data_IF_850479315313
#
_entry.id   IF_850479315313
#
_cell.length_a   1.000
_cell.length_b   1.000
_cell.length_c   1.000
_cell.angle_alpha   90.00
_cell.angle_beta   90.00
_cell.angle_gamma   90.00
#
_symmetry.space_group_name_H-M   'P 1'
#
loop_
_entity.id
_entity.type
_entity.pdbx_description
1 polymer ?
#
# COMPACT_ATOMS: atom_id res chain seq x y z
N UNK A 1 -0.24 -64.92 31.16
CA UNK A 1 0.44 -63.69 32.06
C UNK A 1 0.93 -62.77 31.00
N UNK A 2 1.36 -63.49 29.69
CA UNK A 2 2.02 -61.78 29.08
C UNK A 2 1.17 -61.45 28.22
N UNK A 3 -0.02 -61.50 28.02
CA UNK A 3 -1.36 -61.03 26.98
C UNK A 3 -1.73 -59.54 27.80
N UNK A 4 -1.70 -59.71 29.13
CA UNK A 4 -2.30 -58.97 30.29
C UNK A 4 -1.25 -57.80 30.19
N UNK A 5 0.23 -57.70 30.07
CA UNK A 5 1.35 -57.10 29.95
C UNK A 5 1.36 -55.97 29.32
N UNK A 6 1.22 -56.98 27.96
CA UNK A 6 0.98 -56.30 26.77
C UNK A 6 0.04 -55.08 26.71
N UNK A 7 -1.45 -55.72 26.71
CA UNK A 7 -2.48 -54.37 27.21
C UNK A 7 -2.13 -53.45 27.37
N UNK A 8 -1.69 -53.63 29.28
CA UNK A 8 -1.27 -52.43 30.24
C UNK A 8 -0.42 -51.74 29.60
N UNK A 9 0.98 -52.04 28.47
CA UNK A 9 1.52 -51.24 28.19
C UNK A 9 1.02 -50.44 27.42
N UNK A 10 0.10 -51.04 26.52
CA UNK A 10 -0.59 -50.04 24.99
C UNK A 10 -1.58 -48.84 25.90
N UNK A 11 -2.51 -48.76 27.39
CA UNK A 11 -3.09 -48.41 27.68
C UNK A 11 -2.01 -47.04 27.97
N UNK A 12 -0.84 -47.51 29.04
CA UNK A 12 -0.43 -46.63 29.47
C UNK A 12 -0.01 -45.72 28.42
N UNK A 13 0.97 -46.23 26.98
CA UNK A 13 1.56 -45.36 25.96
C UNK A 13 0.10 -44.51 25.64
N UNK A 14 -1.16 -45.15 25.46
CA UNK A 14 -2.02 -44.19 24.97
C UNK A 14 -2.64 -43.14 25.95
N UNK A 15 -2.33 -43.24 26.76
CA UNK A 15 -2.78 -42.53 28.40
C UNK A 15 -1.71 -41.21 28.62
N UNK A 16 -0.38 -41.91 28.12
CA UNK A 16 0.91 -40.81 28.41
C UNK A 16 0.47 -39.56 26.58
N UNK A 17 0.61 -40.17 25.66
CA UNK A 17 -0.08 -39.90 24.37
C UNK A 17 -1.02 -38.35 24.52
N UNK A 18 -2.41 -39.02 25.00
CA UNK A 18 -3.42 -38.20 25.47
C UNK A 18 -2.93 -37.25 27.04
N UNK A 19 -2.15 -37.38 27.69
CA UNK A 19 -1.85 -36.23 28.90
C UNK A 19 -1.26 -35.31 27.87
N UNK A 20 -0.39 -35.80 26.99
CA UNK A 20 1.06 -34.96 26.31
C UNK A 20 0.16 -33.81 25.15
N UNK A 21 -0.68 -34.34 24.68
CA UNK A 21 -1.72 -33.64 23.70
C UNK A 21 -2.59 -32.84 24.95
N UNK A 22 -2.94 -32.99 25.55
CA UNK A 22 -3.60 -31.78 26.26
C UNK A 22 -2.54 -31.10 27.37
N UNK A 23 -1.84 -31.14 27.03
CA UNK A 23 -0.68 -30.23 28.04
C UNK A 23 -0.32 -29.14 26.53
N UNK A 24 0.33 -29.55 25.34
CA UNK A 24 0.24 -29.15 24.28
C UNK A 24 -0.88 -28.26 24.07
N UNK A 25 -1.94 -28.66 23.90
CA UNK A 25 -3.09 -28.23 23.84
C UNK A 25 -3.31 -26.66 24.68
N UNK A 26 -3.37 -27.04 26.25
CA UNK A 26 -3.53 -26.03 26.99
C UNK A 26 -2.04 -25.17 26.75
N UNK A 27 -0.67 -25.35 26.21
CA UNK A 27 0.57 -24.50 26.02
C UNK A 27 0.33 -24.09 24.67
N UNK A 28 -0.83 -24.24 24.15
CA UNK A 28 -1.01 -23.22 23.00
C UNK A 28 -1.34 -22.11 23.22
N UNK A 29 -0.37 -20.83 22.49
CA UNK A 29 -0.40 -19.51 23.21
C UNK A 29 -2.08 -19.08 22.40
N UNK A 30 -2.31 -17.83 23.35
CA UNK A 30 -3.66 -18.01 23.29
C UNK A 30 -4.24 -17.79 21.51
N UNK A 31 -4.65 -17.94 20.88
CA UNK A 31 -4.68 -17.70 19.43
C UNK A 31 -4.64 -16.47 19.10
N UNK A 32 -4.00 -15.80 19.04
CA UNK A 32 -4.07 -14.58 18.16
C UNK A 32 -5.56 -14.27 17.66
N UNK A 33 -6.57 -13.99 17.57
CA UNK A 33 -7.75 -13.59 17.15
C UNK A 33 -7.50 -13.81 15.74
N UNK A 34 -7.65 -14.51 14.71
CA UNK A 34 -6.94 -14.33 13.53
C UNK A 34 -7.85 -13.34 12.82
N UNK A 35 -6.89 -11.88 12.29
CA UNK A 35 -7.88 -10.97 11.82
C UNK A 35 -9.08 -11.19 10.77
N UNK A 36 -10.25 -11.01 10.94
CA UNK A 36 -11.08 -11.38 10.13
C UNK A 36 -11.35 -10.34 9.15
N UNK A 37 -10.40 -9.70 8.65
CA UNK A 37 -10.52 -9.78 7.19
C UNK A 37 -9.78 -10.35 6.57
N UNK A 38 -9.85 -11.31 5.90
CA UNK A 38 -9.14 -11.93 4.38
C UNK A 38 -8.92 -10.09 3.97
N UNK A 39 -7.58 -10.08 3.80
CA UNK A 39 -7.33 -9.15 2.94
C UNK A 39 -7.52 -8.90 1.96
N UNK A 40 -8.51 -7.96 0.98
CA UNK A 40 -9.03 -7.95 -0.44
C UNK A 40 -7.69 -7.90 -1.29
N UNK A 41 -7.05 -8.87 -1.71
CA UNK A 41 -5.87 -8.90 -2.53
C UNK A 41 -6.64 -7.82 -3.76
N UNK A 42 -6.40 -6.91 -3.63
CA UNK A 42 -6.84 -5.67 -4.92
C UNK A 42 -5.63 -6.23 -6.07
N UNK A 43 -6.33 -6.84 -7.01
CA UNK A 43 -5.95 -6.84 -8.42
C UNK A 43 -5.10 -5.02 -8.49
N UNK A 44 -3.63 -5.47 -9.09
CA UNK A 44 -2.90 -4.07 -9.62
C UNK A 44 -4.07 -4.11 -10.61
N UNK A 45 -4.66 -2.69 -10.52
CA UNK A 45 -5.01 -2.05 -11.69
C UNK A 45 -4.41 -0.90 -12.25
N UNK A 46 -4.46 -1.67 -13.59
CA UNK A 46 -3.45 0.00 -14.68
C UNK A 46 -3.91 -0.65 -16.17
N UNK A 47 -4.88 0.52 -16.56
CA UNK A 47 -6.12 0.59 -17.54
C UNK A 47 -4.89 1.20 -18.65
N UNK A 48 -5.42 0.90 -19.62
CA UNK A 48 -4.73 1.78 -21.39
C UNK A 48 -4.95 3.21 -20.74
N UNK A 49 -3.77 3.86 -21.51
CA UNK A 49 -4.02 5.14 -21.45
C UNK A 49 -3.57 6.22 -20.56
N UNK A 50 -3.54 5.54 -19.16
CA UNK A 50 -3.39 6.36 -18.28
C UNK A 50 -1.24 5.90 -17.66
N UNK A 51 -0.68 7.24 -17.52
CA UNK A 51 0.67 7.37 -17.54
C UNK A 51 0.66 7.20 -15.82
N UNK A 52 2.13 6.73 -15.33
CA UNK A 52 2.60 6.46 -14.29
C UNK A 52 3.51 7.09 -14.02
N UNK A 53 4.10 7.79 -12.84
CA UNK A 53 5.54 8.25 -12.16
C UNK A 53 6.01 7.24 -11.15
N UNK A 54 7.37 7.67 -11.38
CA UNK A 54 8.15 7.15 -9.88
C UNK A 54 7.65 7.53 -9.11
N UNK A 55 7.04 8.68 -8.91
CA UNK A 55 6.68 9.17 -7.14
C UNK A 55 5.68 9.19 -6.83
N UNK A 56 4.83 7.24 -7.40
CA UNK A 56 3.45 6.82 -7.01
C UNK A 56 2.08 8.27 -7.75
N UNK A 57 2.55 8.47 -8.81
CA UNK A 57 1.16 9.49 -9.01
C UNK A 57 0.96 8.56 -10.19
N UNK A 58 -0.54 8.75 -10.81
CA UNK A 58 -1.14 8.38 -11.93
C UNK A 58 -1.52 10.03 -12.86
N UNK A 59 -1.12 9.32 -13.88
CA UNK A 59 -1.65 10.93 -15.15
C UNK A 59 -2.43 10.32 -16.06
N UNK A 60 -3.28 11.13 -16.25
CA UNK A 60 -4.21 11.06 -17.83
C UNK A 60 -4.44 12.21 -18.00
N UNK A 61 -4.51 12.24 -19.38
CA UNK A 61 -3.82 13.36 -20.46
C UNK A 61 -5.07 13.57 -21.08
N UNK A 62 -5.88 14.92 -21.36
CA UNK A 62 -7.29 14.85 -22.09
C UNK A 62 -6.76 15.58 -23.30
N UNK A 63 -7.56 15.58 -24.00
CA UNK A 63 -7.61 16.39 -25.62
C UNK A 63 -7.00 17.84 -25.83
N UNK A 64 -7.20 18.01 -24.28
CA UNK A 64 -7.27 19.54 -24.20
C UNK A 64 -6.01 20.05 -24.19
N UNK A 65 -5.02 19.11 -23.75
CA UNK A 65 -3.59 19.11 -23.33
C UNK A 65 -3.44 19.60 -21.82
N UNK A 66 -4.82 19.45 -21.06
CA UNK A 66 -4.86 19.01 -19.60
C UNK A 66 -4.59 17.57 -18.88
N UNK A 67 -4.05 17.76 -17.52
CA UNK A 67 -3.75 16.27 -17.52
C UNK A 67 -4.47 16.55 -15.83
N UNK A 68 -5.32 15.51 -15.50
CA UNK A 68 -5.61 15.18 -14.38
C UNK A 68 -4.70 13.94 -13.50
N UNK A 69 -4.03 14.25 -12.34
CA UNK A 69 -3.29 13.66 -11.71
C UNK A 69 -3.91 12.79 -10.52
N UNK A 70 -3.62 12.23 -9.85
CA UNK A 70 -3.77 11.60 -8.23
C UNK A 70 -2.76 10.35 -7.93
N UNK A 71 -3.29 9.79 -6.47
CA UNK A 71 -1.92 8.97 -5.89
C UNK A 71 -2.52 7.57 -6.55
N UNK A 72 -1.40 6.88 -7.02
CA UNK A 72 -1.77 5.43 -7.43
C UNK A 72 -2.30 4.19 -6.30
N UNK A 73 -2.24 2.88 -6.89
CA UNK A 73 -2.98 1.95 -5.98
C UNK A 73 -1.61 1.25 -5.57
N UNK A 74 -0.47 2.16 -5.68
CA UNK A 74 0.62 1.51 -4.52
C UNK A 74 0.21 2.02 -3.29
N UNK A 75 0.23 3.46 -3.34
CA UNK A 75 -0.06 4.11 -2.39
C UNK A 75 -1.13 4.17 -1.76
N UNK A 76 -2.34 4.04 -2.24
CA UNK A 76 -3.35 4.01 -1.90
C UNK A 76 -3.92 2.73 -1.33
N UNK A 77 -2.40 1.51 -1.50
CA UNK A 77 -2.98 -0.08 -0.74
C UNK A 77 -2.31 0.39 0.44
N UNK A 78 -1.55 0.83 0.84
CA UNK A 78 -0.11 0.80 2.12
C UNK A 78 -1.22 1.77 3.39
N UNK A 79 -2.47 2.67 2.63
CA UNK A 79 -2.64 3.33 4.09
C UNK A 79 -4.37 2.88 4.14
N UNK A 80 -4.97 3.18 5.02
CA UNK A 80 -6.32 2.40 5.55
C UNK A 80 -7.10 3.52 5.73
N UNK A 81 -6.92 4.38 6.25
CA UNK A 81 -7.99 5.89 5.85
C UNK A 81 -7.33 7.40 6.04
N UNK A 82 -6.30 7.44 5.23
CA UNK A 82 -5.48 9.25 4.98
C UNK A 82 -6.68 10.14 5.10
N UNK A 83 -6.10 11.05 5.72
CA UNK A 83 -6.88 12.33 5.63
C UNK A 83 -6.56 12.87 4.28
N UNK A 84 -6.77 13.83 3.69
CA UNK A 84 -6.04 14.21 2.52
C UNK A 84 -5.92 15.73 2.34
N UNK A 85 -4.62 16.32 2.76
CA UNK A 85 -5.22 17.88 2.59
C UNK A 85 -3.74 18.48 1.05
N UNK A 86 -4.48 18.92 0.32
CA UNK A 86 -4.34 20.15 -0.57
C UNK A 86 -3.07 21.34 -0.21
N UNK A 87 -1.95 21.25 -1.02
CA UNK A 87 -0.77 22.14 -0.69
C UNK A 87 -0.77 23.22 -1.53
N UNK A 88 -1.27 23.28 -2.99
CA UNK A 88 -1.46 24.08 -3.61
C UNK A 88 -3.12 24.26 -4.16
N UNK A 89 -3.09 25.88 -4.42
CA UNK A 89 -4.43 26.08 -4.94
C UNK A 89 -4.45 26.62 -6.48
N UNK A 90 -5.58 26.27 -6.97
CA UNK A 90 -5.50 26.54 -8.62
C UNK A 90 -5.13 27.80 -8.72
N UNK A 91 -4.68 28.31 -9.44
CA UNK A 91 -4.05 29.55 -10.51
C UNK A 91 -2.27 29.25 -10.07
N UNK A 92 -1.94 28.45 -8.87
CA UNK A 92 -0.25 28.31 -8.74
C UNK A 92 0.55 27.54 -9.73
N UNK A 93 1.64 27.83 -9.49
CA UNK A 93 2.67 26.94 -10.98
C UNK A 93 3.31 26.47 -9.53
N UNK A 94 3.64 25.07 -9.99
CA UNK A 94 4.44 23.80 -9.48
C UNK A 94 5.52 23.52 -10.47
N UNK A 95 6.71 23.13 -9.98
CA UNK A 95 7.92 22.22 -10.49
C UNK A 95 7.59 21.08 -10.30
N UNK A 96 8.03 20.46 -11.31
CA UNK A 96 8.25 18.89 -10.84
C UNK A 96 9.57 18.59 -9.52
N UNK A 97 8.82 18.00 -8.90
CA UNK A 97 9.27 18.01 -7.18
C UNK A 97 8.61 18.48 -6.06
N UNK A 98 7.85 19.32 -6.96
CA UNK A 98 6.85 20.37 -5.62
C UNK A 98 5.58 19.47 -5.06
N UNK A 99 5.38 19.76 -3.34
CA UNK A 99 4.60 19.16 -2.73
C UNK A 99 3.34 19.30 -3.10
N UNK A 100 2.24 18.61 -3.38
CA UNK A 100 0.93 18.53 -3.92
C UNK A 100 -0.01 18.44 -2.80
N UNK A 101 0.04 17.10 -2.30
CA UNK A 101 -0.79 16.71 -1.32
C UNK A 101 -0.26 16.31 -0.38
N UNK A 102 -0.41 16.31 1.33
CA UNK A 102 0.15 15.58 2.33
C UNK A 102 -1.64 15.08 2.47
N UNK A 103 -0.83 13.41 2.86
CA UNK A 103 -1.93 12.16 3.11
C UNK A 103 -1.48 12.37 4.70
N UNK A 104 -2.62 12.33 5.56
CA UNK A 104 -2.67 12.10 6.99
C UNK A 104 -2.88 11.13 7.67
N UNK A 105 -2.27 9.56 8.26
CA UNK A 105 -2.83 8.75 9.53
C UNK A 105 -2.64 8.76 10.42
N UNK A 106 -3.36 9.50 11.58
CA UNK A 106 -2.72 9.65 13.01
C UNK A 106 -1.66 10.99 13.10
N UNK A 107 -0.90 10.39 13.39
CA UNK A 107 -0.05 11.49 14.08
C UNK A 107 1.27 11.61 12.54
N UNK A 108 0.67 10.67 11.33
CA UNK A 108 2.17 10.51 10.55
C UNK A 108 1.32 10.87 9.34
N UNK A 109 2.72 11.09 8.20
CA UNK A 109 2.49 12.24 6.93
C UNK A 109 2.71 11.56 5.80
N UNK A 110 2.45 11.67 4.59
CA UNK A 110 3.19 11.15 3.78
C UNK A 110 3.44 12.55 3.22
N UNK A 111 4.48 12.84 1.78
CA UNK A 111 3.83 13.97 0.90
C UNK A 111 3.96 13.69 -0.43
N UNK A 112 3.05 13.97 -1.07
CA UNK A 112 2.76 13.39 -2.66
C UNK A 112 3.47 14.25 -3.70
N UNK A 113 4.58 14.56 -4.27
CA UNK A 113 4.87 15.02 -5.30
C UNK A 113 4.87 15.53 -6.56
N UNK A 114 4.61 16.67 -6.77
CA UNK A 114 4.24 16.56 -8.87
C UNK A 114 5.46 16.04 -9.31
N UNK A 115 4.50 15.06 -10.80
CA UNK A 115 5.73 14.56 -11.17
C UNK A 115 6.10 15.13 -12.93
N UNK A 116 5.31 16.33 -12.57
CA UNK A 116 5.30 17.24 -13.66
C UNK A 116 5.24 18.95 -13.43
N UNK A 117 5.86 19.71 -14.25
CA UNK A 117 5.85 21.13 -13.98
C UNK A 117 4.65 21.20 -14.63
N UNK A 118 3.82 23.13 -13.87
CA UNK A 118 2.60 23.10 -14.61
C UNK A 118 1.91 24.24 -13.85
N UNK A 119 1.07 24.66 -14.48
CA UNK A 119 0.02 25.39 -13.80
C UNK A 119 -1.25 24.76 -13.26
N UNK A 120 -1.40 24.81 -12.23
CA UNK A 120 -2.79 23.88 -12.01
C UNK A 120 -3.99 24.98 -12.01
N UNK A 121 -4.76 23.61 -12.57
CA UNK A 121 -6.53 24.55 -13.16
C UNK A 121 -7.11 24.43 -11.96
N UNK A 122 -7.38 23.02 -11.08
CA UNK A 122 -8.14 22.59 -10.64
C UNK A 122 -7.90 21.44 -9.43
N UNK A 123 -8.31 21.56 -8.02
CA UNK A 123 -8.74 20.35 -7.56
C UNK A 123 -9.61 19.78 -7.53
N UNK A 124 -9.82 18.93 -6.63
CA UNK A 124 -11.03 17.63 -6.31
C UNK A 124 -11.03 17.95 -4.65
N UNK A 125 -12.19 18.96 -4.57
CA UNK A 125 -12.45 19.35 -3.10
C UNK A 125 -12.96 18.00 -2.57
N UNK A 126 -13.50 17.13 -2.83
CA UNK A 126 -14.20 16.05 -3.14
C UNK A 126 -13.62 15.01 -2.09
N UNK A 127 -12.47 14.98 -2.84
CA UNK A 127 -11.13 14.10 -1.88
C UNK A 127 -10.64 14.55 -0.92
N UNK A 128 -10.95 15.63 -0.32
CA UNK A 128 -10.84 15.98 1.72
C UNK A 128 -11.92 15.34 1.96
N UNK A 129 -13.24 15.53 1.83
CA UNK A 129 -14.76 15.23 2.63
C UNK A 129 -14.49 13.54 2.25
N UNK A 130 -13.84 13.02 1.12
CA UNK A 130 -14.05 11.50 1.25
C UNK A 130 -12.85 10.78 0.43
N UNK A 131 -11.61 10.29 1.27
CA UNK A 131 -10.38 10.35 0.87
C UNK A 131 -10.53 8.87 0.08
N UNK A 132 -11.52 8.32 0.44
CA UNK A 132 -11.89 6.33 -0.19
C UNK A 132 -11.41 6.34 -1.58
N UNK A 133 -12.11 7.62 -2.28
CA UNK A 133 -12.15 7.74 -3.68
C UNK A 133 -10.81 7.76 -3.94
N UNK A 134 -9.65 7.83 -3.64
CA UNK A 134 -8.72 7.20 -3.88
C UNK A 134 -8.24 5.97 -4.14
N UNK A 135 -9.39 4.81 -3.53
CA UNK A 135 -8.97 3.48 -3.93
C UNK A 135 -10.00 3.28 -4.59
N UNK A 136 -11.20 3.34 -4.23
CA UNK A 136 -13.02 3.05 -4.80
C UNK A 136 -12.95 3.20 -6.29
N UNK A 137 -12.58 4.59 -6.77
CA UNK A 137 -12.95 5.06 -7.91
C UNK A 137 -10.97 6.04 -8.32
N UNK A 138 -10.32 5.05 -8.45
CA UNK A 138 -9.02 5.47 -8.56
C UNK A 138 -8.75 6.69 -9.68
N UNK A 139 -9.20 5.88 -10.88
CA UNK A 139 -9.12 6.59 -12.01
C UNK A 139 -9.94 7.54 -12.85
N UNK A 140 -11.00 7.58 -11.77
CA UNK A 140 -12.20 8.47 -12.28
C UNK A 140 -12.81 9.72 -11.24
N UNK A 141 -13.24 9.36 -10.15
CA UNK A 141 -13.33 10.36 -9.11
C UNK A 141 -12.12 10.18 -7.91
N UNK A 142 -10.66 9.51 -8.05
CA UNK A 142 -10.06 10.12 -7.03
C UNK A 142 -8.52 10.47 -7.96
N UNK A 143 -8.84 11.25 -8.74
CA UNK A 143 -8.12 12.32 -9.42
C UNK A 143 -8.16 13.99 -7.96
N UNK A 144 -6.40 13.82 -8.01
CA UNK A 144 -6.26 15.44 -7.19
C UNK A 144 -6.39 16.79 -7.28
N UNK A 145 -5.24 16.66 -8.93
CA UNK A 145 -5.57 17.80 -9.33
C UNK A 145 -5.35 17.62 -10.70
N UNK A 146 -6.27 18.48 -11.42
CA UNK A 146 -5.76 19.00 -12.70
C UNK A 146 -4.54 20.05 -12.87
N UNK A 147 -3.80 19.71 -14.38
CA UNK A 147 -2.36 20.43 -14.33
C UNK A 147 -2.37 20.46 -15.61
N UNK A 148 -2.31 22.21 -16.16
CA UNK A 148 -1.63 22.56 -17.77
C UNK A 148 -0.39 22.46 -17.75
N UNK A 149 0.10 21.34 -18.40
CA UNK A 149 1.62 21.36 -18.29
C UNK A 149 2.21 22.30 -18.85
N UNK A 150 3.53 22.63 -18.61
CA UNK A 150 4.16 23.96 -18.96
C UNK A 150 5.54 23.28 -19.79
N UNK A 151 5.76 22.10 -19.82
CA UNK A 151 6.72 21.42 -20.34
C UNK A 151 6.80 19.66 -21.30
N UNK A 152 6.41 19.39 -21.96
CA UNK A 152 5.33 18.47 -22.38
C UNK A 152 6.98 17.43 -22.79
N UNK A 153 8.09 17.54 -22.39
CA UNK A 153 9.17 16.50 -22.37
C UNK A 153 9.28 15.86 -21.61
N UNK A 154 8.78 16.59 -20.19
CA UNK A 154 8.55 15.97 -18.99
C UNK A 154 8.11 14.67 -19.02
N UNK A 155 6.77 14.26 -19.94
CA UNK A 155 5.61 13.47 -20.40
C UNK A 155 6.66 12.10 -20.48
N UNK A 156 7.83 12.79 -21.36
CA UNK A 156 8.31 11.22 -21.79
C UNK A 156 9.22 10.26 -21.10
N UNK A 157 9.00 10.50 -19.25
CA UNK A 157 9.57 9.98 -18.71
C UNK A 157 8.95 9.51 -17.84
N UNK A 158 7.04 9.22 -18.51
CA UNK A 158 6.78 8.69 -17.70
C UNK A 158 6.32 7.17 -18.10
N UNK A 159 5.87 6.08 -17.37
CA UNK A 159 5.91 5.01 -17.89
C UNK A 159 3.89 4.79 -18.33
N UNK A 160 4.00 3.61 -19.18
CA UNK A 160 2.79 3.45 -19.55
C UNK A 160 2.57 1.81 -19.97
N UNK A 161 1.60 1.47 -20.01
CA UNK A 161 1.18 0.02 -19.91
C UNK A 161 2.21 -0.99 -19.92
N UNK A 162 2.61 -1.81 -20.52
CA UNK A 162 3.56 -2.77 -19.71
C UNK A 162 4.83 -2.52 -19.27
N UNK A 163 5.33 -1.12 -19.25
CA UNK A 163 6.15 -1.01 -18.52
C UNK A 163 6.14 -0.57 -17.08
N UNK A 164 4.80 0.26 -16.91
CA UNK A 164 3.71 0.24 -15.66
C UNK A 164 3.65 -0.51 -14.88
N UNK A 165 3.33 -1.53 -15.35
CA UNK A 165 3.02 -2.82 -14.78
C UNK A 165 4.00 -3.82 -13.97
N UNK A 166 5.30 -3.79 -15.04
CA UNK A 166 6.60 -4.37 -14.64
C UNK A 166 7.36 -3.54 -13.57
N UNK A 167 6.83 -2.34 -13.75
CA UNK A 167 7.75 -0.95 -12.37
C UNK A 167 7.16 -1.17 -11.39
N UNK A 168 5.53 -1.76 -11.33
CA UNK A 168 4.94 -1.59 -10.31
C UNK A 168 4.90 -2.93 -9.84
N UNK A 169 5.10 -4.20 -10.04
CA UNK A 169 5.38 -5.15 -9.47
C UNK A 169 6.86 -5.09 -9.04
N UNK A 170 7.92 -4.67 -9.53
CA UNK A 170 8.77 -4.28 -8.53
C UNK A 170 9.18 -3.27 -7.67
N UNK A 171 8.09 -2.32 -7.39
CA UNK A 171 7.86 -1.29 -6.26
C UNK A 171 7.40 -2.11 -5.36
N UNK A 172 6.46 -3.29 -5.83
CA UNK A 172 5.71 -4.35 -4.32
C UNK A 172 6.45 -5.13 -3.48
N UNK A 173 7.11 -5.68 -4.65
CA UNK A 173 8.61 -6.09 -4.13
C UNK A 173 9.62 -5.58 -3.45
N UNK A 174 10.05 -4.35 -3.34
CA UNK A 174 10.82 -3.39 -3.08
C UNK A 174 9.85 -2.91 -1.44
N UNK A 175 9.07 -2.91 -1.55
CA UNK A 175 7.91 -2.63 -0.55
C UNK A 175 7.79 -3.84 0.62
N UNK A 176 8.06 -4.77 0.03
CA UNK A 176 7.93 -6.41 0.89
C UNK A 176 9.33 -6.75 1.77
N UNK A 177 10.42 -6.22 0.63
CA UNK A 177 11.90 -6.51 1.41
C UNK A 177 12.18 -5.02 2.05
N UNK A 178 11.37 -3.91 2.16
CA UNK A 178 11.39 -2.83 3.52
C UNK A 178 10.90 -3.29 4.11
N UNK A 179 9.63 -3.86 4.77
CA UNK A 179 8.62 -4.61 5.69
C UNK A 179 9.19 -5.93 6.34
N UNK A 180 10.28 -6.38 5.41
CA UNK A 180 10.65 -7.75 5.95
C UNK A 180 11.63 -7.26 6.76
N UNK A 181 12.49 -5.90 6.25
CA UNK A 181 13.91 -5.46 6.95
C UNK A 181 13.70 -5.16 8.58
N UNK A 182 11.99 -3.98 8.79
CA UNK A 182 11.59 -3.28 9.49
C UNK A 182 11.73 -3.94 10.59
N UNK A 183 11.93 -5.20 10.86
CA UNK A 183 11.47 -5.75 12.72
C UNK A 183 10.04 -5.71 12.99
N UNK A 184 8.93 -5.78 11.83
CA UNK A 184 7.69 -6.23 11.69
C UNK A 184 7.84 -7.73 11.99
N UNK A 185 8.60 -8.36 11.69
CA UNK A 185 8.61 -9.75 12.16
C UNK A 185 7.33 -10.70 13.39
N UNK A 186 6.85 -9.90 13.82
CA UNK A 186 6.33 -10.74 15.28
C UNK A 186 4.98 -10.86 14.97
N UNK A 187 4.31 -9.86 14.26
CA UNK A 187 2.86 -9.55 14.11
C UNK A 187 1.89 -9.60 12.72
N UNK A 188 2.68 -9.36 11.84
CA UNK A 188 1.92 -8.75 10.62
C UNK A 188 2.98 -9.35 9.45
N UNK A 189 4.14 -10.20 9.46
CA UNK A 189 5.11 -10.64 8.61
C UNK A 189 4.04 -11.72 7.58
N UNK A 190 3.23 -12.62 8.57
CA UNK A 190 2.33 -13.88 8.00
C UNK A 190 0.91 -12.86 6.54
N UNK A 191 0.40 -11.82 7.75
CA UNK A 191 -0.77 -10.86 6.75
C UNK A 191 -0.23 -10.06 5.27
N UNK A 192 0.95 -9.79 5.80
CA UNK A 192 1.34 -8.55 4.70
C UNK A 192 2.08 -9.12 3.54
N UNK A 193 2.69 -10.73 3.76
CA UNK A 193 3.26 -11.30 2.42
C UNK A 193 2.27 -12.44 2.28
N UNK A 194 1.55 -12.78 2.35
CA UNK A 194 0.47 -13.93 1.67
C UNK A 194 0.23 -13.82 0.45
N UNK A 195 1.25 -15.21 -0.36
CA UNK A 195 1.01 -15.42 -1.38
C UNK A 195 1.39 -14.94 -2.41
N UNK A 196 2.30 -14.10 -2.47
CA UNK A 196 3.07 -13.22 -3.45
C UNK A 196 2.35 -11.81 -3.85
N UNK A 197 0.86 -11.94 -3.24
CA UNK A 197 -0.08 -10.46 -3.39
C UNK A 197 0.43 -9.46 -2.85
N UNK A 198 -0.34 -8.46 -3.17
CA UNK A 198 0.08 -7.13 -2.88
C UNK A 198 -0.66 -7.01 -1.33
N UNK A 199 0.58 -6.55 -0.66
CA UNK A 199 0.18 -5.92 0.91
C UNK A 199 -1.41 -5.58 2.04
N UNK A 200 -1.05 -6.22 3.01
CA UNK A 200 -2.56 -5.69 3.25
C UNK A 200 -2.54 -4.59 3.29
N UNK A 201 -3.63 -3.77 3.11
CA UNK A 201 -4.23 -2.46 3.40
C UNK A 201 -3.84 -1.51 5.04
N UNK A 202 -3.63 -0.63 3.99
CA UNK A 202 -3.28 0.04 5.85
C UNK A 202 -1.92 -0.81 6.57
N UNK A 203 -0.81 -1.50 5.79
CA UNK A 203 0.26 -1.48 6.06
C UNK A 203 1.01 -1.01 7.03
N UNK A 204 1.14 0.06 6.52
CA UNK A 204 2.06 1.08 7.24
C UNK A 204 1.29 1.83 8.85
N UNK A 205 -0.05 1.71 8.58
CA UNK A 205 -0.44 2.00 10.33
C UNK A 205 0.33 1.38 11.55
N UNK A 206 0.71 0.24 11.54
CA UNK A 206 1.37 -0.79 12.41
C UNK A 206 2.90 -0.53 12.71
N UNK A 207 3.52 0.47 11.29
CA UNK A 207 4.76 0.29 11.99
C UNK A 207 5.26 1.35 12.25
N UNK A 208 6.57 2.02 12.37
CA UNK A 208 7.35 2.86 13.23
C UNK A 208 7.21 3.88 12.88
N UNK A 209 7.53 5.30 13.01
CA UNK A 209 7.61 6.20 12.25
C UNK A 209 9.26 6.48 11.38
N UNK A 210 9.61 5.79 11.89
CA UNK A 210 10.92 5.86 10.69
C UNK A 210 10.51 4.41 9.53
N UNK A 211 10.03 3.74 10.03
CA UNK A 211 9.57 3.52 8.52
C UNK A 211 8.28 4.26 7.59
N UNK A 212 7.73 4.75 8.39
CA UNK A 212 7.29 5.71 7.54
C UNK A 212 7.81 6.62 6.68
N UNK A 213 9.28 7.33 7.29
CA UNK A 213 10.05 8.46 6.73
C UNK A 213 10.67 7.26 5.78
N UNK A 214 11.66 6.05 5.99
CA UNK A 214 11.87 5.39 5.15
C UNK A 214 11.15 5.19 4.07
N UNK A 215 9.67 4.90 3.89
CA UNK A 215 8.78 4.63 3.15
C UNK A 215 8.73 5.80 1.59
N UNK A 216 8.37 7.55 2.29
CA UNK A 216 8.62 8.22 1.76
C UNK A 216 9.80 8.98 0.97
N UNK A 217 10.93 8.22 1.82
CA UNK A 217 12.25 8.81 1.15
C UNK A 217 12.67 7.89 -0.18
N UNK A 218 11.99 6.45 -0.14
CA UNK A 218 12.43 5.42 -1.00
C UNK A 218 11.45 5.28 -2.20
N UNK A 219 10.52 5.79 -2.01
CA UNK A 219 9.43 5.65 -2.62
C UNK A 219 8.54 6.79 -3.19
N UNK A 220 8.52 7.83 -2.35
CA UNK A 220 7.81 9.22 -3.06
C UNK A 220 8.79 10.57 -3.53
N UNK A 221 9.81 10.39 -3.27
CA UNK A 221 10.78 10.93 -3.95
C UNK A 221 10.93 10.95 -5.11
N UNK A 222 10.98 12.27 -5.58
CA UNK A 222 11.48 11.85 -7.10
C UNK A 222 13.01 11.90 -7.27
N UNK A 223 13.44 10.85 -8.40
CA UNK A 223 14.99 10.80 -8.47
C UNK A 223 15.22 11.65 -9.46
#
# INVERSE_FOLDING_TARGET
MTPLLVVATIVIFLCADWVVQRVRAKRSAPAIPEPKTAGKSYPLRIPEGVFFAKSHTWLNLFPSGKIRLGVDDFVGSVLDSPEVSFMRTAGETVEKGDPLLMLLEGDRRLIVRSPISGTIVALNPELEKKPSLMRDTLFSNGWAYTIQPDRAEELRTLMLGEESRTWMGREFSRLRDLLAGSGAQGALAPAALQDGGTPVAGVLRHLDASVWKKFEDEFLKIQ
#
